data_IF_092817361791
#
_entry.id   IF_092817361791
#
_cell.length_a   1.000
_cell.length_b   1.000
_cell.length_c   1.000
_cell.angle_alpha   90.00
_cell.angle_beta   90.00
_cell.angle_gamma   90.00
#
_symmetry.space_group_name_H-M   'P 1'
#
loop_
_entity.id
_entity.type
_entity.pdbx_description
1 polymer ?
#
# COMPACT_ATOMS: atom_id res chain seq x y z
N UNK A 1 -9.75 -2.45 -0.08
CA UNK A 1 -9.29 -3.18 -0.86
C UNK A 1 -8.88 -3.53 -2.07
N UNK A 2 -7.72 -2.82 -2.86
CA UNK A 2 -7.20 -2.53 -4.11
C UNK A 2 -7.79 -3.80 -5.00
N UNK A 3 -8.76 -3.95 -5.94
CA UNK A 3 -9.70 -5.10 -6.36
C UNK A 3 -8.88 -5.34 -7.93
N UNK A 4 -7.69 -4.35 -8.08
CA UNK A 4 -6.80 -4.28 -9.16
C UNK A 4 -6.07 -5.85 -9.28
N UNK A 5 -6.27 -6.78 -9.76
CA UNK A 5 -5.45 -8.08 -10.33
C UNK A 5 -4.32 -6.68 -10.60
N UNK A 6 -3.23 -6.55 -9.79
CA UNK A 6 -1.82 -5.85 -10.66
C UNK A 6 -1.33 -6.91 -10.93
N UNK A 7 -0.69 -7.18 -12.25
CA UNK A 7 0.03 -7.55 -12.73
C UNK A 7 1.55 -7.67 -11.96
N UNK A 8 1.56 -8.90 -11.49
CA UNK A 8 2.67 -9.33 -10.35
C UNK A 8 3.97 -8.89 -10.34
N UNK A 9 4.56 -7.59 -11.47
CA UNK A 9 5.79 -7.49 -11.52
C UNK A 9 6.27 -5.81 -10.97
N UNK A 10 4.58 -5.36 -10.63
CA UNK A 10 4.62 -4.16 -9.56
C UNK A 10 4.11 -3.84 -8.04
N UNK A 11 4.67 -5.04 -7.75
CA UNK A 11 3.84 -5.20 -6.28
C UNK A 11 4.78 -4.42 -5.25
N UNK A 12 4.45 -3.45 -4.59
CA UNK A 12 5.12 -2.25 -3.33
C UNK A 12 4.82 -3.15 -2.57
N UNK A 13 5.93 -3.33 -1.33
CA UNK A 13 5.75 -3.51 0.31
C UNK A 13 5.40 -2.86 1.07
N UNK A 14 4.31 -2.75 1.88
CA UNK A 14 4.51 -1.91 2.87
C UNK A 14 5.19 -1.57 3.70
N UNK A 15 5.72 -0.45 4.09
CA UNK A 15 6.71 -0.02 4.58
C UNK A 15 7.03 -0.49 6.19
N UNK A 16 5.53 -0.40 6.85
CA UNK A 16 5.29 -0.63 8.26
C UNK A 16 4.68 -2.04 8.16
N UNK A 17 4.34 -2.80 7.79
CA UNK A 17 3.64 -3.98 8.07
C UNK A 17 4.53 -4.94 6.88
N UNK A 18 4.82 -4.88 6.11
CA UNK A 18 5.38 -5.52 4.75
C UNK A 18 4.12 -6.29 4.02
N UNK A 19 2.51 -5.62 3.69
CA UNK A 19 1.84 -5.83 3.00
C UNK A 19 2.17 -5.48 1.71
N UNK A 20 1.52 -6.27 0.63
CA UNK A 20 1.82 -6.22 -0.66
C UNK A 20 0.79 -5.17 -1.25
N UNK A 21 1.48 -4.48 -1.64
CA UNK A 21 0.60 -3.23 -2.12
C UNK A 21 0.55 -3.02 -3.53
N UNK A 22 -0.30 -2.43 -4.35
CA UNK A 22 0.02 -1.85 -5.98
C UNK A 22 0.74 -0.72 -6.17
N UNK A 23 1.77 -0.95 -6.97
CA UNK A 23 2.25 0.43 -7.45
C UNK A 23 1.07 1.61 -6.91
N UNK A 24 0.03 1.95 -7.50
CA UNK A 24 -0.83 3.01 -7.26
C UNK A 24 -1.32 3.40 -5.72
N UNK A 25 -1.35 2.11 -4.96
CA UNK A 25 -1.97 2.04 -3.63
C UNK A 25 -0.58 2.46 -2.96
N UNK A 26 0.56 2.00 -3.67
CA UNK A 26 1.95 2.14 -2.66
C UNK A 26 2.49 4.30 -2.60
N UNK A 27 2.04 4.70 -4.55
CA UNK A 27 2.40 6.11 -4.42
C UNK A 27 1.43 6.77 -3.55
N UNK A 28 -0.01 6.61 -3.50
CA UNK A 28 -0.58 7.43 -2.93
C UNK A 28 -0.70 7.65 -1.68
N UNK A 29 -0.60 6.40 -0.79
CA UNK A 29 -0.36 6.60 0.68
C UNK A 29 1.48 5.84 1.25
N UNK A 30 2.23 6.73 0.60
CA UNK A 30 3.79 6.65 0.57
C UNK A 30 4.24 5.61 0.69
N UNK A 31 3.81 4.67 0.12
CA UNK A 31 4.36 3.24 1.10
C UNK A 31 3.86 2.14 2.18
N UNK A 32 2.39 2.97 2.35
CA UNK A 32 1.86 2.51 3.35
C UNK A 32 0.32 1.56 3.10
N UNK A 33 0.11 0.35 3.52
CA UNK A 33 -1.16 0.15 3.64
C UNK A 33 -2.28 0.83 3.82
N UNK A 34 -3.28 1.03 3.06
CA UNK A 34 -5.03 1.83 4.11
C UNK A 34 -5.11 1.87 5.45
N UNK A 35 -4.80 0.47 5.94
CA UNK A 35 -4.92 0.59 7.60
C UNK A 35 -3.68 1.43 8.40
N UNK A 36 -2.62 1.18 7.93
CA UNK A 36 -1.61 1.73 8.08
C UNK A 36 -1.33 3.62 7.94
N UNK A 37 -1.75 3.54 6.22
CA UNK A 37 -2.09 4.93 6.42
C UNK A 37 -2.90 5.96 7.11
N UNK A 38 -4.11 5.20 7.36
CA UNK A 38 -5.43 5.39 8.21
C UNK A 38 -4.57 5.50 9.60
N UNK A 39 -4.12 4.65 9.99
CA UNK A 39 -3.14 5.14 11.85
C UNK A 39 -2.25 6.33 11.48
N UNK A 40 -1.47 6.25 10.21
CA UNK A 40 -0.43 7.35 10.59
C UNK A 40 -0.88 8.46 10.02
N UNK A 41 -1.97 8.76 9.82
CA UNK A 41 -2.92 10.14 9.70
C UNK A 41 -3.46 10.58 10.64
N UNK A 42 -3.95 9.91 11.38
CA UNK A 42 -4.62 10.00 13.29
C UNK A 42 -3.11 11.02 14.39
N UNK A 43 -2.13 10.79 14.13
CA UNK A 43 -1.37 11.67 14.87
C UNK A 43 -1.25 13.06 14.75
#
# INVERSE_FOLDING_TARGET
MCHKLADARSLHGCTSCGAMLCDDCSERDLGLCADCAAADGNA
#
